data_IF_277451875490
#
_entry.id   IF_277451875490
#
_cell.length_a   1.000
_cell.length_b   1.000
_cell.length_c   1.000
_cell.angle_alpha   90.00
_cell.angle_beta   90.00
_cell.angle_gamma   90.00
#
_symmetry.space_group_name_H-M   'P 1'
#
loop_
_entity.id
_entity.type
_entity.pdbx_description
1 polymer ?
#
# COMPACT_ATOMS: atom_id res chain seq x y z
N UNK A 1 5.45 -16.42 38.12
CA UNK A 1 3.99 -16.53 37.29
C UNK A 1 3.34 -15.00 37.25
N UNK A 2 4.22 -14.88 36.42
CA UNK A 2 4.29 -13.50 35.44
C UNK A 2 4.46 -13.31 34.09
N UNK A 3 4.30 -14.46 33.73
CA UNK A 3 5.56 -14.75 32.35
C UNK A 3 4.93 -15.80 30.98
N UNK A 4 3.08 -15.67 31.22
CA UNK A 4 2.46 -16.73 30.58
C UNK A 4 1.08 -15.18 30.02
N UNK A 5 1.13 -13.83 30.11
CA UNK A 5 0.34 -13.11 29.88
C UNK A 5 0.63 -12.25 28.71
N UNK A 6 1.73 -12.20 28.24
CA UNK A 6 1.73 -11.32 27.12
C UNK A 6 1.13 -11.85 26.27
N UNK A 7 -0.14 -11.71 25.97
CA UNK A 7 -1.62 -11.77 25.00
C UNK A 7 -0.52 -10.97 24.26
N UNK A 8 -0.68 -12.22 22.76
CA UNK A 8 -0.31 -11.63 21.84
C UNK A 8 -1.08 -10.15 21.23
N UNK A 9 -0.20 -9.52 21.16
CA UNK A 9 -0.82 -7.94 20.75
C UNK A 9 -1.80 -8.23 19.29
N UNK A 10 -3.45 -8.00 20.26
CA UNK A 10 -4.01 -7.95 18.40
C UNK A 10 -3.12 -7.96 17.46
N UNK A 11 -3.86 -8.52 16.15
CA UNK A 11 -2.60 -7.85 14.73
C UNK A 11 -3.03 -6.76 14.55
N UNK A 12 -4.32 -6.04 15.01
CA UNK A 12 -4.58 -4.98 14.76
C UNK A 12 -4.06 -3.94 15.17
N UNK A 13 -3.33 -4.03 16.14
CA UNK A 13 -2.07 -3.38 16.70
C UNK A 13 -0.87 -2.97 16.13
N UNK A 14 -0.62 -4.01 15.52
CA UNK A 14 1.15 -3.73 14.72
C UNK A 14 0.87 -3.14 13.62
N UNK A 15 2.17 -2.06 13.98
CA UNK A 15 2.05 -0.87 12.91
C UNK A 15 2.39 -1.31 11.34
N UNK A 16 2.73 -2.56 10.87
CA UNK A 16 2.82 -3.24 9.96
C UNK A 16 1.30 -3.23 9.42
N UNK A 17 0.34 -4.04 9.67
CA UNK A 17 -1.23 -4.21 9.48
C UNK A 17 -1.28 -2.40 9.10
N UNK A 18 -1.41 -1.55 9.93
CA UNK A 18 -1.86 -0.27 9.65
C UNK A 18 -1.37 -0.17 8.07
N UNK A 19 0.03 0.02 8.00
CA UNK A 19 0.73 0.08 6.65
C UNK A 19 -0.17 -0.21 5.42
N UNK A 20 -0.23 -1.27 5.55
CA UNK A 20 -0.72 -2.97 4.36
C UNK A 20 -2.39 -2.04 4.57
N UNK A 21 -3.06 -2.09 5.69
CA UNK A 21 -4.33 -1.45 5.67
C UNK A 21 -4.43 0.19 4.74
N UNK A 22 -3.70 1.01 4.97
CA UNK A 22 -3.51 2.20 4.40
C UNK A 22 -3.60 2.10 3.06
N UNK A 23 -2.63 1.17 2.42
CA UNK A 23 -2.31 0.91 0.95
C UNK A 23 -3.46 0.44 0.64
N UNK A 24 -3.97 -0.85 1.17
CA UNK A 24 -5.34 -1.66 0.74
C UNK A 24 -6.39 -0.54 0.32
N UNK A 25 -6.63 0.20 1.71
CA UNK A 25 -7.62 1.16 1.23
C UNK A 25 -7.80 2.81 0.34
N UNK A 26 -6.14 2.60 -0.46
CA UNK A 26 -6.26 3.52 -1.35
C UNK A 26 -6.12 2.83 -2.48
N UNK A 27 -5.93 1.60 -2.28
CA UNK A 27 -6.41 0.85 -3.76
C UNK A 27 -7.86 0.98 -4.08
N UNK A 28 -8.72 0.47 -3.14
CA UNK A 28 -9.85 -0.04 -3.14
C UNK A 28 -10.49 1.59 -3.51
N UNK A 29 -9.86 2.66 -2.75
CA UNK A 29 -10.68 4.28 -3.58
C UNK A 29 -10.36 4.44 -5.03
N UNK A 30 -9.09 3.98 -5.68
CA UNK A 30 -8.87 4.29 -6.98
C UNK A 30 -10.14 2.85 -7.65
N UNK A 31 -9.85 1.97 -6.94
CA UNK A 31 -11.08 1.11 -7.85
C UNK A 31 -12.11 1.50 -8.08
N UNK A 32 -12.67 1.57 -7.33
CA UNK A 32 -14.14 2.91 -7.02
C UNK A 32 -14.16 3.71 -7.87
N UNK A 33 -13.55 4.74 -8.34
CA UNK A 33 -13.44 5.62 -9.02
C UNK A 33 -13.43 5.46 -9.85
N UNK A 34 -12.55 4.31 -10.71
CA UNK A 34 -12.19 4.43 -12.09
C UNK A 34 -14.01 2.94 -12.13
N UNK A 35 -14.29 2.49 -11.48
CA UNK A 35 -15.10 1.65 -11.98
C UNK A 35 -16.90 2.55 -12.06
N UNK A 36 -16.28 3.51 -11.25
CA UNK A 36 -17.69 4.70 -10.88
C UNK A 36 -17.38 5.57 -12.02
N UNK A 37 -16.24 5.52 -12.97
CA UNK A 37 -16.19 6.76 -13.71
C UNK A 37 -15.88 8.13 -13.28
N UNK A 38 -15.93 8.35 -11.64
CA UNK A 38 -15.75 9.04 -11.11
C UNK A 38 -13.85 9.55 -11.27
N UNK A 39 -14.14 10.65 -12.31
CA UNK A 39 -12.61 11.09 -11.88
C UNK A 39 -12.21 12.03 -10.94
N UNK A 40 -11.41 12.13 -10.03
CA UNK A 40 -11.47 13.73 -9.62
C UNK A 40 -11.07 15.04 -10.63
N UNK A 41 -11.60 15.78 -10.46
CA UNK A 41 -10.95 17.25 -11.26
C UNK A 41 -9.78 17.47 -11.01
N UNK A 42 -8.48 16.67 -11.59
CA UNK A 42 -7.01 16.98 -11.24
C UNK A 42 -7.14 18.06 -12.36
N UNK A 43 -6.56 19.14 -11.42
CA UNK A 43 -5.58 20.66 -11.88
C UNK A 43 -4.53 19.79 -12.41
N UNK A 44 -4.40 20.44 -14.14
CA UNK A 44 -3.46 20.63 -14.94
C UNK A 44 -2.08 20.61 -14.02
N UNK A 45 -0.99 19.55 -13.95
CA UNK A 45 0.07 19.61 -13.05
C UNK A 45 1.15 20.42 -13.65
N UNK A 46 1.88 20.62 -13.12
CA UNK A 46 3.42 21.06 -13.94
C UNK A 46 3.83 20.47 -14.69
N UNK A 47 4.64 20.90 -15.84
CA UNK A 47 5.03 20.56 -17.53
C UNK A 47 5.85 18.98 -16.53
N UNK A 48 6.40 19.11 -15.40
CA UNK A 48 7.16 17.75 -15.06
C UNK A 48 6.07 16.56 -14.72
N UNK A 49 5.21 17.24 -14.05
CA UNK A 49 4.49 16.10 -13.28
C UNK A 49 3.53 15.54 -14.74
N UNK A 50 3.63 16.70 -15.53
CA UNK A 50 2.31 15.56 -16.87
C UNK A 50 3.53 14.87 -17.59
N UNK A 51 4.85 15.47 -17.66
CA UNK A 51 6.02 14.63 -17.96
C UNK A 51 5.55 12.95 -17.75
N UNK A 52 5.77 12.80 -16.52
CA UNK A 52 5.50 11.81 -15.64
C UNK A 52 4.49 10.96 -15.81
N UNK A 53 2.88 11.56 -16.06
CA UNK A 53 1.91 10.91 -16.31
C UNK A 53 1.25 10.34 -18.17
N UNK A 54 2.33 10.65 -18.79
CA UNK A 54 2.70 10.34 -19.61
C UNK A 54 3.60 9.38 -20.18
N UNK A 55 4.19 9.23 -19.27
CA UNK A 55 5.34 8.47 -19.59
C UNK A 55 5.24 6.98 -20.18
N UNK A 56 5.66 6.26 -21.03
CA UNK A 56 5.51 4.92 -21.29
C UNK A 56 5.97 3.90 -19.73
N UNK A 57 6.04 4.32 -18.92
CA UNK A 57 5.91 3.67 -17.55
C UNK A 57 4.88 3.39 -16.76
N UNK A 58 3.88 4.89 -17.08
CA UNK A 58 2.67 4.71 -16.14
C UNK A 58 1.49 4.62 -16.87
N UNK A 59 1.91 5.01 -18.68
CA UNK A 59 0.25 4.15 -19.47
C UNK A 59 0.87 3.54 -19.86
N UNK A 60 1.81 2.31 -19.94
CA UNK A 60 1.81 0.90 -20.43
C UNK A 60 2.54 -0.31 -19.12
N UNK A 61 3.75 -0.11 -18.64
CA UNK A 61 4.52 -0.89 -18.27
C UNK A 61 4.20 -0.98 -16.60
N UNK A 62 3.40 0.23 -16.09
CA UNK A 62 2.99 0.18 -14.62
C UNK A 62 1.86 0.74 -14.76
N UNK A 63 0.60 0.49 -15.70
CA UNK A 63 -0.74 0.81 -15.39
C UNK A 63 -1.98 0.14 -14.80
N UNK A 64 -1.93 -0.38 -13.69
CA UNK A 64 -2.92 -0.98 -12.77
C UNK A 64 -4.47 -0.30 -13.06
N UNK A 65 -4.46 1.33 -13.35
CA UNK A 65 -5.41 2.32 -13.83
C UNK A 65 -5.59 2.83 -14.89
N UNK A 66 -6.69 2.51 -15.73
CA UNK A 66 -6.63 3.55 -17.20
C UNK A 66 -6.19 5.03 -16.78
N UNK A 67 -6.70 5.64 -15.36
CA UNK A 67 -5.89 6.86 -15.29
C UNK A 67 -4.50 7.37 -15.02
N UNK A 68 -3.80 7.99 -15.52
CA UNK A 68 -2.41 7.68 -15.06
C UNK A 68 -1.96 8.28 -13.82
N UNK A 69 -2.65 9.28 -13.33
CA UNK A 69 -2.55 9.89 -11.87
C UNK A 69 -2.73 8.86 -10.70
N UNK A 70 -3.71 7.94 -11.13
CA UNK A 70 -3.90 6.77 -10.29
C UNK A 70 -2.28 5.69 -10.00
N UNK A 71 -2.24 5.66 -11.57
CA UNK A 71 -1.20 5.15 -11.68
C UNK A 71 0.22 5.27 -11.14
N UNK A 72 0.68 6.49 -11.06
CA UNK A 72 1.98 7.07 -10.10
C UNK A 72 1.90 7.47 -8.70
N UNK A 73 0.58 7.53 -8.17
CA UNK A 73 0.05 7.56 -6.89
C UNK A 73 -0.16 6.02 -6.21
N UNK A 74 -0.19 5.18 -7.04
CA UNK A 74 -0.09 3.56 -6.78
C UNK A 74 1.24 2.91 -6.60
N UNK A 75 2.18 3.03 -7.54
CA UNK A 75 3.76 3.47 -7.47
C UNK A 75 4.35 4.33 -6.05
N UNK A 76 4.01 5.67 -5.66
CA UNK A 76 4.50 5.87 -4.84
C UNK A 76 4.08 5.82 -3.17
N UNK A 77 2.50 5.32 -3.25
CA UNK A 77 2.63 4.14 -1.91
C UNK A 77 2.77 2.82 -1.98
N UNK A 78 3.25 2.07 -2.98
CA UNK A 78 3.99 0.67 -2.86
C UNK A 78 5.28 1.22 -2.59
N UNK A 79 6.08 2.11 -2.99
CA UNK A 79 7.54 2.37 -2.85
C UNK A 79 7.58 2.55 -1.01
N UNK A 80 6.28 3.68 -0.73
CA UNK A 80 6.41 4.08 0.83
C UNK A 80 5.75 3.57 1.86
N UNK A 81 5.11 2.30 1.53
CA UNK A 81 4.23 1.97 2.61
C UNK A 81 4.53 -0.01 2.40
N UNK A 82 4.34 -0.06 0.89
CA UNK A 82 4.89 -1.62 0.98
C UNK A 82 5.95 -2.54 1.65
N UNK A 83 7.13 -1.96 1.62
CA UNK A 83 8.18 -2.05 2.31
C UNK A 83 8.29 -2.03 4.12
N UNK A 84 7.46 -0.95 4.53
CA UNK A 84 7.53 -1.29 5.79
C UNK A 84 6.29 -2.28 6.27
N UNK A 85 5.15 -2.18 5.75
CA UNK A 85 4.31 -3.45 6.01
C UNK A 85 4.62 -4.80 6.12
N UNK A 86 5.83 -5.21 4.65
CA UNK A 86 6.20 -6.85 3.99
C UNK A 86 7.71 -6.88 5.72
N UNK A 87 8.38 -6.04 5.73
CA UNK A 87 9.25 -6.67 6.29
C UNK A 87 8.89 -6.62 7.86
N UNK A 88 7.37 -5.61 8.18
CA UNK A 88 6.91 -5.93 9.61
C UNK A 88 6.05 -7.41 9.88
N UNK A 89 5.50 -7.81 8.26
CA UNK A 89 4.63 -8.90 8.09
C UNK A 89 6.02 -10.00 8.60
N UNK A 90 7.17 -9.74 8.12
CA UNK A 90 8.13 -11.10 8.14
C UNK A 90 8.75 -11.57 9.18
N UNK A 91 9.25 -10.04 10.09
CA UNK A 91 9.61 -10.20 10.99
C UNK A 91 8.32 -11.06 12.02
N UNK A 92 7.31 -10.62 12.33
CA UNK A 92 6.28 -11.48 13.04
C UNK A 92 6.18 -12.32 12.76
N UNK A 93 6.06 -13.29 11.12
CA UNK A 93 6.28 -14.71 10.42
C UNK A 93 7.03 -15.59 11.56
N UNK A 94 8.48 -14.62 11.22
CA UNK A 94 9.95 -15.92 12.12
C UNK A 94 9.35 -15.36 13.62
N UNK A 95 9.51 -14.65 14.51
CA UNK A 95 8.32 -14.40 15.79
C UNK A 95 7.63 -16.01 15.97
N UNK A 96 6.75 -15.81 15.70
CA UNK A 96 5.73 -16.83 15.67
C UNK A 96 6.04 -18.57 15.47
N UNK A 97 6.79 -18.64 14.06
CA UNK A 97 7.83 -19.54 14.00
C UNK A 97 8.61 -20.10 15.22
N UNK A 98 9.38 -18.81 15.65
CA UNK A 98 10.17 -19.79 16.65
C UNK A 98 9.84 -20.31 17.86
N UNK A 99 8.81 -19.44 18.63
CA UNK A 99 7.60 -19.96 19.34
C UNK A 99 7.02 -20.99 18.85
N UNK A 100 6.53 -21.62 18.10
CA UNK A 100 6.27 -22.58 17.69
C UNK A 100 7.24 -24.27 17.99
N UNK A 101 8.37 -23.50 17.73
CA UNK A 101 9.43 -25.09 17.55
C UNK A 101 10.22 -24.77 19.16
N UNK A 102 9.98 -24.42 20.30
CA UNK A 102 10.39 -24.42 21.21
C UNK A 102 9.07 -25.01 22.07
#
# INVERSE_FOLDING_TARGET
MEDTLKKAQPIWKRTWFRYLGAFLIVQLLFIICEVTTWAPNFRPGGEFFNRILNSRFFTEWFAPYQIPQFNVFTAFFAITLLPNALIGAIKDLNLRKNINNL
#
